data_IF_216139000193
#
_entry.id   IF_216139000193
#
_cell.length_a   1.000
_cell.length_b   1.000
_cell.length_c   1.000
_cell.angle_alpha   90.00
_cell.angle_beta   90.00
_cell.angle_gamma   90.00
#
_symmetry.space_group_name_H-M   'P 1'
#
loop_
_entity.id
_entity.type
_entity.pdbx_description
1 polymer ?
#
# COMPACT_ATOMS: atom_id res chain seq x y z
N UNK A 1 36.96 -14.70 -12.19
CA UNK A 1 37.21 -13.53 -12.13
C UNK A 1 35.73 -12.80 -11.26
N UNK A 2 36.00 -13.09 -10.15
CA UNK A 2 34.82 -12.37 -9.06
C UNK A 2 34.50 -11.54 -8.74
N UNK A 3 33.46 -10.47 -9.91
CA UNK A 3 32.77 -9.33 -9.19
C UNK A 3 32.43 -8.62 -8.14
N UNK A 4 33.03 -8.40 -6.98
CA UNK A 4 32.66 -8.01 -5.73
C UNK A 4 31.37 -7.29 -6.10
N UNK A 5 29.83 -7.86 -6.52
CA UNK A 5 28.59 -6.67 -6.76
C UNK A 5 28.48 -6.00 -5.37
N UNK A 6 29.04 -4.94 -5.13
CA UNK A 6 28.82 -3.90 -4.01
C UNK A 6 26.79 -3.68 -4.03
N UNK A 7 26.13 -4.18 -3.28
CA UNK A 7 24.59 -4.17 -3.03
C UNK A 7 24.36 -2.38 -3.01
N UNK A 8 24.74 -1.67 -3.83
CA UNK A 8 24.45 -0.58 -3.52
C UNK A 8 22.78 -0.33 -3.71
N UNK A 9 22.52 0.16 -2.73
CA UNK A 9 20.72 0.46 -2.72
C UNK A 9 20.73 1.41 -4.23
N UNK A 10 19.22 1.74 -4.58
CA UNK A 10 18.94 2.66 -5.36
C UNK A 10 19.23 4.45 -4.44
N UNK A 11 19.67 5.31 -4.94
CA UNK A 11 19.65 6.23 -4.46
C UNK A 11 18.45 6.96 -4.83
N UNK A 12 18.13 8.31 -3.96
CA UNK A 12 16.90 9.33 -4.65
C UNK A 12 17.22 9.72 -5.38
N UNK A 13 18.10 10.21 -6.30
CA UNK A 13 18.72 10.16 -7.85
C UNK A 13 18.09 9.43 -8.84
N UNK A 14 17.89 8.27 -8.49
CA UNK A 14 18.16 7.13 -9.13
C UNK A 14 16.73 6.88 -9.69
N UNK A 15 16.20 7.11 -8.12
CA UNK A 15 14.20 6.94 -8.09
C UNK A 15 13.62 7.95 -8.82
N UNK A 16 13.87 9.18 -8.35
CA UNK A 16 13.71 10.42 -8.98
C UNK A 16 13.27 10.31 -10.48
N UNK A 17 14.68 10.04 -10.80
CA UNK A 17 14.57 9.88 -12.25
C UNK A 17 13.94 9.10 -12.98
N UNK A 18 13.76 7.96 -12.31
CA UNK A 18 12.55 6.27 -12.88
C UNK A 18 11.29 7.10 -12.77
N UNK A 19 11.19 7.54 -11.43
CA UNK A 19 9.52 8.62 -11.83
C UNK A 19 9.38 9.37 -12.76
N UNK A 20 10.26 10.35 -13.00
CA UNK A 20 10.00 11.35 -14.01
C UNK A 20 9.84 10.64 -15.49
N UNK A 21 10.70 10.02 -15.89
CA UNK A 21 10.38 9.18 -17.04
C UNK A 21 9.58 8.34 -16.99
N UNK A 22 8.61 7.29 -15.91
CA UNK A 22 7.31 7.22 -16.12
C UNK A 22 6.59 8.19 -16.00
N UNK A 23 6.60 9.06 -15.19
CA UNK A 23 5.56 10.06 -15.36
C UNK A 23 5.02 10.37 -16.81
N UNK A 24 6.81 10.79 -17.39
CA UNK A 24 6.21 11.11 -18.89
C UNK A 24 5.68 10.20 -19.70
N UNK A 25 6.10 8.97 -20.03
CA UNK A 25 5.71 7.62 -20.30
C UNK A 25 4.16 8.27 -20.07
N UNK A 26 3.55 8.02 -19.13
CA UNK A 26 2.63 8.08 -18.81
C UNK A 26 1.58 9.22 -19.09
N UNK A 27 1.57 10.22 -19.79
CA UNK A 27 1.37 11.29 -19.95
C UNK A 27 0.77 10.87 -21.63
N UNK A 28 2.05 10.67 -22.32
CA UNK A 28 2.25 9.81 -23.40
C UNK A 28 0.91 8.95 -23.63
N UNK A 29 0.82 8.06 -22.96
CA UNK A 29 -0.25 7.06 -22.71
C UNK A 29 -1.86 7.50 -22.66
N UNK A 30 -1.51 8.89 -22.01
CA UNK A 30 -3.09 9.72 -21.68
C UNK A 30 -3.50 10.13 -22.92
N UNK A 31 -2.40 10.79 -23.96
CA UNK A 31 -2.45 11.53 -25.00
C UNK A 31 -2.71 10.16 -25.80
N UNK A 32 -2.60 9.13 -26.05
CA UNK A 32 -2.87 8.14 -27.20
C UNK A 32 -1.24 8.47 -28.52
N UNK A 33 -0.51 9.16 -27.21
CA UNK A 33 0.91 8.93 -28.07
C UNK A 33 1.53 8.07 -28.36
N UNK A 34 2.31 7.25 -29.04
CA UNK A 34 3.23 6.13 -29.10
C UNK A 34 4.70 6.44 -28.31
N UNK A 35 4.98 5.68 -27.16
CA UNK A 35 6.07 5.67 -27.27
C UNK A 35 6.79 3.99 -27.05
N UNK A 36 8.17 4.62 -27.11
CA UNK A 36 8.84 3.38 -26.80
C UNK A 36 9.78 3.00 -25.37
N UNK A 37 9.36 2.06 -24.63
CA UNK A 37 9.53 1.41 -23.35
C UNK A 37 10.84 1.16 -23.27
N UNK A 38 11.62 0.54 -24.23
CA UNK A 38 13.09 0.40 -24.72
C UNK A 38 13.89 1.49 -24.79
N UNK A 39 13.52 1.89 -25.68
CA UNK A 39 14.25 3.31 -25.84
C UNK A 39 14.48 4.22 -24.45
N UNK A 40 12.86 4.91 -23.77
CA UNK A 40 12.92 5.42 -22.41
C UNK A 40 14.52 4.60 -21.55
N UNK A 41 14.10 3.34 -21.82
CA UNK A 41 15.02 2.45 -20.74
C UNK A 41 16.77 2.53 -21.00
N UNK A 42 16.91 2.75 -22.51
CA UNK A 42 18.04 2.89 -22.57
C UNK A 42 18.48 4.17 -22.53
N UNK A 43 17.88 5.32 -22.66
CA UNK A 43 18.36 6.72 -22.36
C UNK A 43 18.33 6.77 -20.65
N UNK A 44 17.31 6.52 -19.64
CA UNK A 44 17.85 6.79 -18.75
C UNK A 44 19.73 5.95 -18.38
N UNK A 45 19.60 4.58 -18.77
CA UNK A 45 20.71 4.19 -18.71
C UNK A 45 21.92 4.80 -19.31
N UNK A 46 22.02 5.67 -20.33
CA UNK A 46 22.93 6.58 -20.80
C UNK A 46 22.88 7.73 -19.84
N UNK A 47 22.20 8.10 -19.05
CA UNK A 47 22.08 9.38 -18.17
C UNK A 47 22.24 8.88 -16.59
N UNK A 48 21.04 9.15 -15.57
CA UNK A 48 21.22 8.68 -14.16
C UNK A 48 21.07 7.62 -14.06
N UNK A 49 20.74 6.46 -14.85
CA UNK A 49 20.74 4.80 -14.59
C UNK A 49 22.14 4.15 -14.87
N UNK A 50 22.91 4.90 -14.75
CA UNK A 50 24.21 4.33 -16.23
C UNK A 50 24.95 3.17 -15.07
N UNK A 51 24.81 3.09 -13.90
CA UNK A 51 24.78 1.84 -13.37
C UNK A 51 23.94 0.53 -13.09
N UNK A 52 22.54 0.94 -13.16
CA UNK A 52 21.53 -0.41 -13.14
C UNK A 52 21.78 -0.95 -15.02
N UNK A 53 21.17 -2.28 -14.58
CA UNK A 53 20.74 -2.90 -15.53
C UNK A 53 19.93 -3.23 -16.07
N UNK A 54 18.99 -3.23 -17.52
CA UNK A 54 18.13 -2.46 -18.34
C UNK A 54 17.07 -3.31 -17.36
N UNK A 55 17.36 -4.63 -16.73
CA UNK A 55 16.00 -5.89 -15.96
C UNK A 55 15.67 -4.84 -15.02
N UNK A 56 16.92 -4.49 -14.35
CA UNK A 56 16.23 -3.41 -12.91
C UNK A 56 15.89 -2.44 -12.89
N UNK A 57 15.71 -1.45 -14.68
CA UNK A 57 15.23 -0.50 -14.74
C UNK A 57 13.66 -1.00 -15.04
N UNK A 58 13.70 -2.12 -15.31
CA UNK A 58 12.47 -2.26 -16.09
C UNK A 58 11.75 -3.02 -14.75
N UNK A 59 12.24 -3.39 -13.87
CA UNK A 59 11.47 -4.33 -12.64
C UNK A 59 11.12 -2.87 -11.52
N UNK A 60 11.70 -1.78 -11.79
CA UNK A 60 11.45 -0.05 -11.15
C UNK A 60 10.52 0.20 -11.61
N UNK A 61 10.35 0.07 -12.90
CA UNK A 61 9.25 0.21 -13.64
C UNK A 61 7.51 0.13 -13.39
N UNK A 62 7.32 -1.39 -12.89
CA UNK A 62 7.04 -2.36 -12.33
C UNK A 62 6.47 -1.99 -10.54
N UNK A 63 7.98 -1.56 -10.23
CA UNK A 63 7.79 -0.78 -8.59
C UNK A 63 6.93 0.18 -8.46
N UNK A 64 7.34 1.20 -9.53
CA UNK A 64 6.39 2.65 -10.04
C UNK A 64 4.79 2.23 -9.97
N UNK A 65 4.50 1.61 -11.08
CA UNK A 65 3.11 0.79 -11.30
C UNK A 65 2.12 0.47 -10.12
N UNK A 66 3.03 -0.78 -9.26
CA UNK A 66 2.60 -1.27 -8.28
C UNK A 66 2.02 0.21 -7.18
N UNK A 67 2.84 1.43 -7.34
CA UNK A 67 2.80 2.70 -6.17
C UNK A 67 1.92 3.09 -6.68
N UNK A 68 1.26 3.76 -7.68
CA UNK A 68 0.04 4.06 -8.38
C UNK A 68 -1.18 3.27 -8.21
N UNK A 69 -1.06 2.07 -8.17
CA UNK A 69 -2.53 0.98 -7.95
C UNK A 69 -2.35 1.12 -6.43
N UNK A 70 -1.68 1.42 -5.50
CA UNK A 70 -1.90 1.25 -4.51
C UNK A 70 -2.34 3.14 -4.02
N UNK A 71 -2.20 3.83 -4.78
CA UNK A 71 -2.25 5.17 -4.46
C UNK A 71 -3.81 5.87 -5.06
N UNK A 72 -4.59 4.47 -5.86
CA UNK A 72 -5.32 4.32 -6.68
C UNK A 72 -5.03 5.62 -8.15
N UNK A 73 -3.93 5.83 -8.44
CA UNK A 73 -3.37 6.50 -9.96
C UNK A 73 -3.32 5.96 -10.83
N UNK A 74 -3.92 6.35 -12.10
CA UNK A 74 -3.85 5.71 -13.34
C UNK A 74 -1.84 5.04 -13.68
N UNK A 75 -1.91 3.79 -14.14
CA UNK A 75 -0.83 3.08 -14.15
C UNK A 75 -0.45 3.17 -16.06
N UNK A 76 0.87 3.26 -16.33
CA UNK A 76 0.85 2.34 -17.56
C UNK A 76 0.47 1.29 -18.12
N UNK A 77 -0.47 0.97 -18.68
CA UNK A 77 -1.09 -0.27 -19.13
C UNK A 77 0.25 -1.57 -19.48
N UNK A 78 1.58 -0.79 -19.84
CA UNK A 78 2.14 -2.03 -20.09
C UNK A 78 2.93 -2.38 -19.15
N UNK A 79 3.33 -1.66 -18.32
CA UNK A 79 4.21 -2.18 -17.16
C UNK A 79 3.15 -2.74 -16.06
N UNK A 80 3.42 -4.03 -15.78
CA UNK A 80 2.63 -5.48 -14.78
C UNK A 80 3.00 -4.59 -13.27
N UNK A 81 2.30 -4.61 -12.88
CA UNK A 81 2.60 -4.10 -11.03
C UNK A 81 3.55 -4.91 -10.55
N UNK A 82 4.53 -4.79 -9.83
CA UNK A 82 5.43 -5.88 -9.06
C UNK A 82 4.95 -6.52 -7.94
N UNK A 83 5.38 -7.87 -7.63
CA UNK A 83 4.04 -8.99 -6.74
C UNK A 83 5.21 -8.68 -5.12
N UNK A 84 6.64 -8.26 -5.40
CA UNK A 84 7.78 -7.63 -4.32
C UNK A 84 7.97 -6.79 -4.42
N UNK A 85 7.18 -6.03 -3.59
CA UNK A 85 8.00 -4.53 -2.95
C UNK A 85 8.70 -4.03 -1.93
N UNK A 86 9.55 -4.14 -2.15
CA UNK A 86 10.26 -3.72 -0.87
C UNK A 86 10.17 -2.59 -0.49
N UNK A 87 9.58 -2.56 0.81
CA UNK A 87 9.14 -1.68 1.71
C UNK A 87 9.54 -0.47 1.94
N UNK A 88 11.46 -0.08 1.54
CA UNK A 88 11.90 1.43 2.27
C UNK A 88 11.89 1.79 0.66
N UNK A 89 11.67 1.31 -0.41
CA UNK A 89 11.62 1.63 -1.54
C UNK A 89 10.30 2.19 -1.96
N UNK A 90 9.22 1.69 -1.90
CA UNK A 90 7.83 2.31 -1.84
C UNK A 90 7.28 3.36 -1.16
N UNK A 91 7.97 3.46 -0.08
CA UNK A 91 7.70 5.08 0.77
C UNK A 91 8.54 6.22 0.29
N UNK A 92 9.78 5.65 -0.89
CA UNK A 92 10.46 6.92 -1.31
C UNK A 92 9.89 7.13 -2.50
N UNK A 93 9.47 5.77 -3.07
CA UNK A 93 8.48 6.62 -4.43
C UNK A 93 7.40 7.18 -4.07
N UNK A 94 6.66 6.89 -2.78
CA UNK A 94 5.42 8.06 -2.60
C UNK A 94 5.63 9.40 -2.48
N UNK A 95 6.85 8.79 -1.30
CA UNK A 95 7.32 10.87 -1.28
C UNK A 95 7.49 11.68 -2.54
N UNK A 96 7.97 10.57 -3.68
CA UNK A 96 8.44 11.79 -4.86
C UNK A 96 7.42 11.93 -5.47
N UNK A 97 6.59 10.95 -5.63
CA UNK A 97 5.18 11.33 -6.18
C UNK A 97 4.29 12.77 -5.87
N UNK A 98 3.77 12.24 -4.02
CA UNK A 98 3.65 13.28 -3.70
C UNK A 98 4.00 14.55 -3.62
N UNK A 99 5.77 14.48 -3.79
CA UNK A 99 6.32 16.20 -3.88
C UNK A 99 6.37 17.03 -5.20
N UNK A 100 6.03 15.90 -6.19
CA UNK A 100 6.06 16.07 -7.56
C UNK A 100 4.50 16.45 -8.20
N UNK A 101 3.65 16.25 -7.56
CA UNK A 101 2.07 16.50 -7.39
C UNK A 101 1.82 18.10 -6.94
N UNK A 102 2.60 18.22 -5.90
CA UNK A 102 2.57 19.38 -5.10
C UNK A 102 3.32 20.55 -6.06
N UNK A 103 4.56 19.81 -6.54
CA UNK A 103 4.97 21.03 -7.07
C UNK A 103 4.34 21.61 -8.91
N UNK A 104 3.77 20.40 -9.37
CA UNK A 104 2.78 20.41 -10.46
C UNK A 104 1.43 21.81 -9.98
N UNK A 105 0.93 21.53 -9.13
CA UNK A 105 0.14 22.04 -8.00
C UNK A 105 0.99 24.26 -8.31
N UNK A 106 1.79 23.97 -7.48
CA UNK A 106 2.65 25.06 -7.32
C UNK A 106 3.10 25.94 -8.37
N UNK A 107 3.42 24.99 -9.40
CA UNK A 107 3.78 25.55 -10.67
C UNK A 107 2.62 26.06 -11.76
N UNK A 108 1.24 25.04 -11.67
CA UNK A 108 -0.14 25.69 -11.85
C UNK A 108 -0.28 26.88 -11.75
N UNK A 109 0.13 27.53 -11.00
CA UNK A 109 -0.77 28.95 -10.16
C UNK A 109 0.45 29.91 -10.25
N UNK A 110 1.47 29.78 -10.82
CA UNK A 110 2.60 30.77 -11.36
C UNK A 110 2.64 31.08 -12.54
N UNK A 111 2.09 30.24 -13.49
CA UNK A 111 2.55 30.80 -15.29
C UNK A 111 0.99 30.43 -15.68
N UNK A 112 0.34 31.28 -15.96
CA UNK A 112 -0.95 31.72 -16.73
C UNK A 112 -0.68 31.23 -18.38
N UNK A 113 -0.73 29.89 -18.71
CA UNK A 113 -0.45 29.30 -19.90
C UNK A 113 -0.89 28.09 -20.21
N UNK A 114 -1.77 27.51 -20.65
CA UNK A 114 -2.47 26.27 -20.89
C UNK A 114 -1.97 25.28 -21.22
N UNK A 115 -1.36 24.37 -20.23
CA UNK A 115 -1.12 22.93 -20.25
C UNK A 115 -1.44 22.00 -19.78
N UNK A 116 -2.60 21.18 -19.75
CA UNK A 116 -3.19 20.09 -19.07
C UNK A 116 -3.19 19.93 -17.42
N UNK A 117 -4.67 20.39 -17.31
CA UNK A 117 -5.35 20.26 -15.87
C UNK A 117 -4.94 18.51 -15.46
N UNK A 118 -4.21 18.51 -14.93
CA UNK A 118 -4.56 17.31 -14.57
C UNK A 118 -5.70 17.53 -13.27
N UNK A 119 -6.82 17.36 -13.92
CA UNK A 119 -8.10 17.39 -13.12
C UNK A 119 -7.18 16.02 -11.89
N UNK A 120 -7.51 16.52 -10.36
CA UNK A 120 -8.17 15.12 -9.47
C UNK A 120 -9.16 15.50 -10.32
N UNK A 121 -9.77 14.47 -11.03
CA UNK A 121 -10.99 13.39 -10.97
C UNK A 121 -10.51 12.87 -9.96
N UNK A 122 -11.52 13.85 -8.49
CA UNK A 122 -11.90 12.94 -7.25
C UNK A 122 -12.47 11.77 -8.21
N UNK A 123 -12.42 10.36 -7.92
CA UNK A 123 -12.39 9.44 -8.46
C UNK A 123 -14.42 9.94 -8.13
N UNK A 124 -14.86 10.22 -9.53
CA UNK A 124 -16.39 10.58 -9.62
C UNK A 124 -16.54 8.83 -9.49
N UNK A 125 -17.03 8.19 -9.07
CA UNK A 125 -17.46 7.08 -9.40
C UNK A 125 -18.63 7.36 -10.43
N UNK A 126 -17.69 6.29 -11.40
CA UNK A 126 -18.82 6.65 -12.99
C UNK A 126 -20.45 6.23 -12.48
N UNK A 127 -20.92 7.98 -12.96
CA UNK A 127 -22.29 7.93 -12.52
C UNK A 127 -22.87 6.68 -13.52
N UNK A 128 -23.46 5.86 -12.18
CA UNK A 128 -23.61 4.47 -12.55
C UNK A 128 -25.18 4.76 -11.86
N UNK A 129 -26.08 5.16 -13.50
CA UNK A 129 -27.09 5.95 -13.76
C UNK A 129 -27.94 4.33 -14.01
N UNK A 130 -26.76 3.49 -14.93
CA UNK A 130 -27.56 1.90 -14.78
C UNK A 130 -26.29 0.76 -13.84
N UNK A 131 -27.16 -0.30 -13.26
CA UNK A 131 -26.34 -1.12 -12.52
C UNK A 131 -25.31 -1.96 -14.00
N UNK A 132 -24.01 -1.93 -13.39
CA UNK A 132 -23.05 -2.73 -14.81
C UNK A 132 -23.63 -4.09 -14.84
N UNK A 133 -23.36 -4.87 -16.09
CA UNK A 133 -23.62 -6.03 -16.20
C UNK A 133 -22.48 -6.84 -15.75
N UNK A 134 -23.27 -7.89 -14.56
CA UNK A 134 -22.52 -8.88 -13.82
C UNK A 134 -21.92 -9.58 -15.00
N UNK A 135 -20.75 -10.60 -13.93
CA UNK A 135 -20.65 -12.35 -15.04
C UNK A 135 -21.43 -13.14 -14.38
N UNK A 136 -22.25 -13.55 -14.92
CA UNK A 136 -23.07 -14.68 -14.83
C UNK A 136 -22.18 -16.04 -13.79
N UNK A 137 -20.88 -16.39 -14.40
CA UNK A 137 -20.18 -17.59 -14.44
C UNK A 137 -18.66 -17.02 -13.99
N UNK A 138 -18.33 -16.43 -12.88
CA UNK A 138 -17.05 -15.80 -12.58
C UNK A 138 -16.03 -16.69 -13.32
N UNK A 139 -14.61 -17.06 -13.70
CA UNK A 139 -13.45 -17.34 -13.83
C UNK A 139 -12.90 -17.88 -12.07
N UNK A 140 -12.79 -18.89 -11.74
CA UNK A 140 -11.95 -19.39 -10.66
C UNK A 140 -10.65 -18.95 -11.03
N UNK A 141 -10.07 -18.35 -10.11
CA UNK A 141 -8.36 -18.32 -9.81
C UNK A 141 -8.20 -18.94 -8.88
N UNK A 142 -6.62 -19.60 -8.29
CA UNK A 142 -5.88 -19.90 -7.88
C UNK A 142 -4.76 -19.03 -6.99
N UNK A 143 -4.52 -18.80 -5.91
CA UNK A 143 -3.54 -17.83 -5.56
C UNK A 143 -2.80 -18.93 -4.29
N UNK A 144 -1.63 -18.58 -4.19
CA UNK A 144 -0.82 -19.20 -2.87
C UNK A 144 -0.59 -17.91 -1.52
N UNK A 145 -1.07 -18.03 -0.50
CA UNK A 145 -0.88 -16.91 0.38
C UNK A 145 0.16 -17.50 1.38
N UNK A 146 1.13 -16.77 1.82
CA UNK A 146 1.56 -16.90 2.69
C UNK A 146 1.10 -16.52 4.09
N UNK A 147 0.93 -17.94 5.18
CA UNK A 147 0.60 -17.19 6.60
C UNK A 147 1.25 -17.81 7.50
N UNK A 148 1.59 -16.79 8.39
CA UNK A 148 2.24 -16.65 9.77
C UNK A 148 1.04 -17.42 10.73
N UNK A 149 2.15 -18.55 10.83
CA UNK A 149 1.36 -19.37 12.52
C UNK A 149 1.04 -18.70 14.02
N UNK A 150 -0.09 -18.70 14.76
CA UNK A 150 -0.91 -17.50 15.35
C UNK A 150 -0.90 -18.83 16.94
N UNK A 151 -0.43 -18.92 17.87
CA UNK A 151 -0.97 -20.00 19.07
C UNK A 151 -2.34 -19.53 19.27
N UNK A 152 -3.08 -20.48 19.37
CA UNK A 152 -4.77 -20.66 19.65
C UNK A 152 -4.10 -20.24 21.34
N UNK A 153 -3.85 -19.83 22.10
CA UNK A 153 -3.53 -19.94 23.63
C UNK A 153 -3.39 -18.47 23.46
N UNK A 154 -2.66 -17.87 22.45
CA UNK A 154 -2.76 -16.40 23.09
C UNK A 154 -4.20 -16.04 22.36
N UNK A 155 -4.46 -16.00 21.49
CA UNK A 155 -6.40 -15.85 20.93
C UNK A 155 -7.03 -15.68 22.00
N UNK A 156 -7.34 -17.41 22.34
CA UNK A 156 -8.00 -17.49 23.56
C UNK A 156 -8.23 -16.66 24.66
N UNK A 157 -6.58 -16.80 25.42
CA UNK A 157 -6.68 -15.76 26.02
C UNK A 157 -7.07 -14.37 26.38
N UNK A 158 -6.53 -13.23 25.01
CA UNK A 158 -7.08 -11.67 24.81
C UNK A 158 -8.69 -12.21 24.74
N UNK A 159 -9.13 -13.33 24.23
CA UNK A 159 -10.80 -13.37 24.09
C UNK A 159 -11.57 -13.23 25.58
N UNK A 160 -11.01 -13.89 26.55
CA UNK A 160 -11.33 -14.38 27.67
C UNK A 160 -11.02 -13.09 28.21
N UNK A 161 -10.26 -12.53 28.48
CA UNK A 161 -9.47 -10.76 29.29
C UNK A 161 -10.82 -10.21 28.90
N UNK A 162 -11.39 -9.94 27.29
CA UNK A 162 -11.82 -9.13 26.61
C UNK A 162 -13.56 -9.10 27.67
N UNK A 163 -14.03 -10.62 28.36
CA UNK A 163 -15.02 -10.63 28.46
C UNK A 163 -16.37 -10.17 27.59
N UNK A 164 -16.03 -10.45 25.88
CA UNK A 164 -17.00 -9.76 25.18
C UNK A 164 -16.79 -9.08 24.99
N UNK A 165 -16.53 -8.01 25.70
CA UNK A 165 -16.25 -6.35 25.09
C UNK A 165 -15.35 -6.12 24.36
N UNK A 166 -15.32 -5.07 23.39
CA UNK A 166 -14.48 -4.95 22.32
C UNK A 166 -13.33 -3.58 23.45
N UNK A 167 -11.98 -4.17 23.06
CA UNK A 167 -10.55 -3.02 23.67
C UNK A 167 -10.70 -2.10 23.05
N UNK A 168 -11.65 -1.66 21.98
CA UNK A 168 -11.08 -0.35 21.02
C UNK A 168 -12.35 0.50 21.53
N UNK A 169 -13.48 0.31 21.61
CA UNK A 169 -14.97 0.80 21.79
C UNK A 169 -15.47 0.65 22.85
N UNK A 170 -15.17 0.05 23.66
CA UNK A 170 -15.90 -0.49 24.96
C UNK A 170 -17.50 -0.95 24.70
N UNK A 171 -17.78 -1.26 23.71
CA UNK A 171 -19.06 -1.94 23.41
C UNK A 171 -18.89 -3.56 23.33
N UNK A 172 -20.22 -4.22 23.71
CA UNK A 172 -20.54 -5.76 23.43
C UNK A 172 -20.12 -6.19 21.66
N UNK A 173 -19.28 -7.23 22.21
CA UNK A 173 -19.32 -8.01 20.37
C UNK A 173 -21.02 -7.76 19.56
N UNK A 174 -20.61 -7.44 18.63
CA UNK A 174 -21.94 -7.03 17.56
C UNK A 174 -23.02 -8.18 17.30
N UNK A 175 -22.32 -9.48 17.48
CA UNK A 175 -22.94 -11.06 17.20
C UNK A 175 -22.33 -12.13 18.53
N UNK A 176 -22.78 -13.23 18.38
CA UNK A 176 -22.32 -14.46 18.69
C UNK A 176 -22.17 -15.31 17.27
N UNK A 177 -20.95 -16.19 17.33
CA UNK A 177 -20.93 -17.32 16.75
C UNK A 177 -21.33 -18.27 16.96
N UNK A 178 -21.24 -19.90 16.04
CA UNK A 178 -22.11 -20.62 15.98
C UNK A 178 -22.11 -21.30 17.25
N UNK A 179 -21.18 -21.34 18.03
CA UNK A 179 -21.34 -21.56 19.68
C UNK A 179 -21.98 -21.05 20.57
N UNK A 180 -22.57 -19.97 19.98
CA UNK A 180 -23.38 -18.72 20.86
C UNK A 180 -22.16 -17.99 21.99
N UNK A 181 -20.67 -18.16 21.57
CA UNK A 181 -19.34 -17.07 22.25
C UNK A 181 -19.68 -15.68 21.09
N UNK A 182 -19.55 -14.55 22.48
CA UNK A 182 -19.62 -12.93 21.19
C UNK A 182 -18.22 -12.93 20.60
N UNK A 183 -18.56 -12.81 19.25
CA UNK A 183 -17.59 -12.50 17.89
C UNK A 183 -16.43 -11.79 18.24
N UNK A 184 -15.42 -11.21 18.66
CA UNK A 184 -14.35 -10.65 18.49
C UNK A 184 -12.85 -10.60 17.37
N UNK A 185 -12.53 -10.62 17.14
CA UNK A 185 -11.32 -10.70 16.11
C UNK A 185 -9.84 -10.12 17.19
N UNK A 186 -9.05 -10.84 17.30
CA UNK A 186 -7.76 -10.92 18.10
C UNK A 186 -6.81 -10.37 16.86
N UNK A 187 -6.12 -9.18 17.68
CA UNK A 187 -5.75 -8.06 16.81
C UNK A 187 -4.06 -7.55 17.48
N UNK A 188 -2.81 -7.93 16.50
CA UNK A 188 -1.66 -7.65 17.32
C UNK A 188 -1.34 -6.04 16.67
N UNK A 189 -1.22 -5.08 17.91
CA UNK A 189 -1.20 -3.69 17.54
C UNK A 189 0.52 -3.44 16.88
N UNK A 190 1.32 -3.96 17.03
CA UNK A 190 2.05 -4.11 15.67
C UNK A 190 2.41 -5.62 15.30
N UNK A 191 1.94 -5.12 13.94
CA UNK A 191 1.52 -6.75 12.64
C UNK A 191 2.57 -7.32 13.21
N UNK A 192 2.31 -8.91 12.72
CA UNK A 192 3.33 -9.58 12.86
C UNK A 192 4.53 -9.85 11.77
N UNK A 193 4.03 -9.44 10.78
CA UNK A 193 4.49 -9.24 9.37
C UNK A 193 5.25 -7.93 9.42
N UNK A 194 5.58 -7.43 10.72
CA UNK A 194 6.31 -5.38 10.49
C UNK A 194 7.02 -6.39 12.04
N UNK A 195 7.52 -7.88 12.12
CA UNK A 195 8.42 -7.98 13.32
C UNK A 195 7.80 -8.28 14.78
N UNK A 196 6.00 -7.78 14.38
CA UNK A 196 5.39 -7.64 16.23
C UNK A 196 5.75 -9.11 17.04
N UNK A 197 5.14 -9.65 18.00
CA UNK A 197 4.87 -10.76 19.07
C UNK A 197 4.24 -10.91 18.88
N UNK A 198 3.84 -12.76 18.85
CA UNK A 198 2.58 -13.58 18.93
C UNK A 198 2.38 -13.24 20.21
N UNK A 199 2.60 -12.35 21.45
CA UNK A 199 2.21 -11.76 22.59
C UNK A 199 1.11 -11.54 23.17
N UNK A 200 0.51 -11.69 24.16
CA UNK A 200 -0.71 -11.20 24.71
C UNK A 200 -0.55 -9.56 24.88
N UNK A 201 0.63 -9.35 25.60
CA UNK A 201 1.40 -7.91 25.31
C UNK A 201 1.23 -7.32 23.98
N UNK A 202 0.56 -7.61 22.80
CA UNK A 202 0.91 -7.21 21.76
C UNK A 202 -0.06 -7.38 21.23
N UNK A 203 -1.42 -8.12 22.02
CA UNK A 203 -2.85 -8.87 21.25
C UNK A 203 -3.69 -7.58 22.25
N UNK A 204 -4.55 -7.21 21.44
CA UNK A 204 -6.14 -6.95 21.70
C UNK A 204 -7.52 -7.48 20.79
N UNK A 205 -8.86 -7.64 21.91
CA UNK A 205 -9.86 -7.70 21.56
C UNK A 205 -10.37 -6.69 21.11
N UNK A 206 -11.25 -6.95 19.64
CA UNK A 206 -11.60 -6.14 18.75
C UNK A 206 -13.14 -6.35 18.06
N UNK A 207 -14.18 -5.67 17.95
CA UNK A 207 -14.85 -5.78 17.27
C UNK A 207 -14.46 -5.31 15.68
N UNK A 208 -15.22 -6.41 14.65
CA UNK A 208 -14.90 -5.80 13.28
C UNK A 208 -14.72 -4.36 12.53
N UNK A 209 -15.19 -3.60 13.19
CA UNK A 209 -15.40 -2.48 12.99
C UNK A 209 -14.11 -1.25 13.19
N UNK A 210 -13.88 -2.02 14.72
CA UNK A 210 -12.73 -1.52 15.84
C UNK A 210 -11.37 -2.03 14.71
N UNK A 211 -11.24 -3.31 14.71
CA UNK A 211 -10.36 -4.31 13.87
C UNK A 211 -9.92 -3.31 12.69
N UNK A 212 -10.63 -2.94 11.64
CA UNK A 212 -10.78 -2.68 10.20
C UNK A 212 -10.09 -1.34 10.59
N UNK A 213 -10.60 -0.30 11.27
CA UNK A 213 -10.41 0.82 11.94
C UNK A 213 -8.55 0.89 12.13
N UNK A 214 -8.10 -0.22 12.44
CA UNK A 214 -6.64 0.06 12.55
C UNK A 214 -5.77 -0.67 12.01
N UNK A 215 -6.54 -1.16 10.93
CA UNK A 215 -5.49 -1.61 9.35
C UNK A 215 -5.66 -0.56 8.76
N UNK A 216 -7.06 0.55 8.30
CA UNK A 216 -7.29 1.30 7.32
C UNK A 216 -7.40 2.33 7.44
N UNK A 217 -7.99 2.95 8.78
CA UNK A 217 -8.67 4.35 9.08
C UNK A 217 -7.02 5.52 9.44
N UNK A 218 -7.81 6.86 8.58
CA UNK A 218 -6.93 8.13 8.88
C UNK A 218 -6.02 8.02 9.89
N UNK A 219 -6.77 7.62 11.02
CA UNK A 219 -6.07 8.05 12.61
C UNK A 219 -6.23 6.72 13.66
N UNK A 220 -5.17 5.96 12.52
CA UNK A 220 -5.10 4.23 13.04
C UNK A 220 -3.80 4.62 13.93
N UNK A 221 -2.90 5.22 13.55
CA UNK A 221 -1.48 5.31 14.61
C UNK A 221 -2.19 6.29 16.06
N UNK A 222 -3.33 6.86 16.27
CA UNK A 222 -3.71 8.15 17.19
C UNK A 222 -4.64 6.73 17.79
N UNK A 223 -5.57 6.03 17.04
CA UNK A 223 -6.34 4.98 17.71
C UNK A 223 -5.61 3.73 18.31
N UNK A 224 -4.44 3.47 17.79
CA UNK A 224 -3.56 2.35 18.27
C UNK A 224 -2.98 2.74 19.69
N UNK A 225 -2.21 4.01 19.62
CA UNK A 225 -1.77 4.92 20.40
C UNK A 225 -2.96 4.62 22.20
N UNK A 226 -4.12 4.74 21.47
CA UNK A 226 -4.84 4.66 22.90
C UNK A 226 -5.10 3.54 23.75
N UNK A 227 -4.42 2.05 23.31
CA UNK A 227 -4.32 0.99 23.69
C UNK A 227 -3.34 0.90 25.01
N UNK A 228 -2.08 1.15 24.75
CA UNK A 228 -1.22 1.66 25.43
C UNK A 228 -1.22 1.75 26.55
N UNK A 229 -2.31 3.07 26.56
CA UNK A 229 -3.22 3.49 28.04
C UNK A 229 -4.35 3.01 28.50
N UNK A 230 -5.01 2.18 27.92
CA UNK A 230 -6.36 1.74 28.26
C UNK A 230 -6.24 0.42 28.52
N UNK A 231 -5.28 -0.46 28.32
CA UNK A 231 -5.72 -1.76 28.40
C UNK A 231 -4.71 -1.85 28.85
N UNK A 232 -4.99 -2.67 30.30
CA UNK A 232 -3.34 -3.36 30.99
C UNK A 232 -3.02 -4.19 30.41
N UNK A 233 -1.56 -4.04 30.60
CA UNK A 233 -0.23 -5.79 30.04
C UNK A 233 -0.19 -5.20 28.99
N UNK A 234 -0.51 -4.55 27.91
CA UNK A 234 0.09 -3.92 26.97
C UNK A 234 1.93 -3.52 26.52
N UNK A 235 2.63 -3.63 26.01
CA UNK A 235 3.63 -3.08 25.81
C UNK A 235 4.11 -3.37 24.34
N UNK A 236 4.76 -1.47 24.36
CA UNK A 236 4.99 -0.99 22.66
C UNK A 236 6.35 -2.01 22.51
N UNK A 237 6.28 -2.32 21.20
CA UNK A 237 7.41 -3.21 20.58
C UNK A 237 7.68 -2.23 19.41
#
# INVERSE_FOLDING_TARGET
MDTSKEKTGWSDEELEASVDAYLKMLVLEQQNQPFNKADENRLLRKGPLSKRSASSVEYRMQNISAVMDLMGLPRITGYVSAKNLGSGVITRIKEILAKKDMEAIRNSSRRGTQLTRFRLIEPSAPELNDAPPGVLNPKQTSATVVRLSRKLNVKKWVLKRSQGICEGCGQKAPFQDADGKPFLEVHHLKHLVNGGTDRTSNAVALCPNCHRRCHYSSDKEEFTAKFYRSVEGLEAE
#
